data_IF_288544415987
#
_entry.id   IF_288544415987
#
_cell.length_a   1.000
_cell.length_b   1.000
_cell.length_c   1.000
_cell.angle_alpha   90.00
_cell.angle_beta   90.00
_cell.angle_gamma   90.00
#
_symmetry.space_group_name_H-M   'P 1'
#
loop_
_entity.id
_entity.type
_entity.pdbx_description
1 polymer ?
#
# COMPACT_ATOMS: atom_id res chain seq x y z
N UNK A 1 -46.82 -50.59 78.50
CA UNK A 1 -46.78 -52.39 77.77
C UNK A 1 -45.58 -52.48 76.64
N UNK A 2 -45.38 -53.61 77.33
CA UNK A 2 -43.91 -53.93 76.14
C UNK A 2 -44.77 -54.81 74.60
N UNK A 3 -44.28 -55.46 73.45
CA UNK A 3 -42.85 -55.67 73.49
C UNK A 3 -42.17 -55.38 71.48
N UNK A 4 -41.35 -54.67 71.89
CA UNK A 4 -39.94 -55.67 70.83
C UNK A 4 -40.77 -56.39 69.88
N UNK A 5 -39.47 -56.58 68.64
CA UNK A 5 -38.49 -57.52 67.82
C UNK A 5 -37.87 -57.24 66.86
N UNK A 6 -36.58 -57.35 67.03
CA UNK A 6 -35.96 -58.38 66.08
C UNK A 6 -35.33 -57.66 64.92
N UNK A 7 -33.74 -57.09 64.42
CA UNK A 7 -33.26 -57.77 63.73
C UNK A 7 -33.52 -58.71 62.35
N UNK A 8 -32.39 -58.88 61.25
CA UNK A 8 -31.53 -58.55 61.10
C UNK A 8 -30.68 -58.71 59.75
N UNK A 9 -29.23 -57.64 59.89
CA UNK A 9 -28.84 -58.18 58.74
C UNK A 9 -28.83 -58.49 57.46
N UNK A 10 -27.87 -57.58 56.13
CA UNK A 10 -27.64 -58.74 55.29
C UNK A 10 -26.85 -57.48 54.64
N UNK A 11 -25.70 -57.55 54.79
CA UNK A 11 -24.66 -57.39 53.13
C UNK A 11 -25.02 -58.14 52.22
N UNK A 12 -24.56 -57.39 51.04
CA UNK A 12 -23.47 -57.78 50.44
C UNK A 12 -22.65 -57.06 49.42
N UNK A 13 -21.77 -57.23 49.41
CA UNK A 13 -21.23 -57.52 47.66
C UNK A 13 -20.40 -56.12 47.45
N UNK A 14 -19.35 -55.61 47.64
CA UNK A 14 -18.08 -55.82 46.20
C UNK A 14 -18.59 -55.33 45.07
N UNK A 15 -18.85 -54.40 44.60
CA UNK A 15 -18.91 -53.67 43.34
C UNK A 15 -17.80 -53.57 43.00
N UNK A 16 -16.13 -54.05 42.50
CA UNK A 16 -14.93 -53.26 42.05
C UNK A 16 -15.81 -52.66 40.59
N UNK A 17 -15.40 -51.27 41.29
CA UNK A 17 -15.08 -50.06 40.25
C UNK A 17 -13.99 -50.30 39.87
N UNK A 18 -14.00 -51.10 38.08
CA UNK A 18 -12.73 -51.07 37.29
C UNK A 18 -12.59 -49.62 37.27
N UNK A 19 -11.26 -48.73 37.55
CA UNK A 19 -11.11 -47.56 37.10
C UNK A 19 -10.09 -48.04 36.17
N UNK A 20 -10.31 -47.67 34.81
CA UNK A 20 -9.72 -47.60 33.27
C UNK A 20 -9.11 -46.48 33.82
N UNK A 21 -7.96 -46.48 34.26
CA UNK A 21 -6.96 -45.57 33.61
C UNK A 21 -6.66 -45.33 32.54
N UNK A 22 -6.88 -44.60 32.07
CA UNK A 22 -6.45 -44.16 30.68
C UNK A 22 -4.87 -43.23 31.01
N UNK A 23 -4.09 -44.61 30.44
CA UNK A 23 -3.07 -44.07 30.48
C UNK A 23 -2.60 -42.97 29.08
N UNK A 24 -2.95 -42.10 29.51
CA UNK A 24 -2.22 -40.75 28.66
C UNK A 24 -0.75 -41.00 28.07
N UNK A 25 -0.60 -42.11 26.94
CA UNK A 25 1.20 -41.88 26.60
C UNK A 25 1.81 -40.32 26.41
N UNK A 26 2.43 -39.97 27.41
CA UNK A 26 3.00 -38.63 27.34
C UNK A 26 4.32 -39.81 26.31
N UNK A 27 4.07 -38.80 24.78
CA UNK A 27 4.86 -38.95 23.72
C UNK A 27 5.77 -38.24 23.67
N UNK A 28 7.01 -38.36 24.81
CA UNK A 28 8.05 -37.27 24.48
C UNK A 28 8.37 -37.04 23.12
N UNK A 29 8.45 -35.40 22.47
CA UNK A 29 9.12 -35.23 21.36
C UNK A 29 10.68 -35.78 21.21
N UNK A 30 11.26 -36.59 19.75
CA UNK A 30 12.20 -37.40 19.82
C UNK A 30 13.19 -36.13 19.69
N UNK A 31 14.49 -36.27 19.93
CA UNK A 31 15.72 -35.29 19.32
C UNK A 31 15.82 -34.79 17.40
N UNK A 32 15.13 -36.28 17.01
CA UNK A 32 15.24 -36.37 15.56
C UNK A 32 14.27 -35.39 14.94
N UNK A 33 13.21 -35.32 15.60
CA UNK A 33 11.61 -34.58 15.45
C UNK A 33 11.73 -33.11 15.20
N UNK A 34 12.61 -32.84 16.33
CA UNK A 34 13.22 -31.05 16.63
C UNK A 34 13.98 -30.67 15.38
N UNK A 35 14.56 -31.61 15.02
CA UNK A 35 16.16 -31.74 13.54
C UNK A 35 14.88 -31.39 12.61
N UNK A 36 14.13 -32.59 12.50
CA UNK A 36 12.94 -32.36 11.06
C UNK A 36 12.32 -30.81 11.09
N UNK A 37 11.97 -30.50 12.51
CA UNK A 37 10.92 -29.26 12.34
C UNK A 37 11.96 -28.17 12.03
N UNK A 38 12.99 -28.22 12.71
CA UNK A 38 13.77 -26.97 12.42
C UNK A 38 14.21 -26.57 11.01
N UNK A 39 14.78 -27.88 10.14
CA UNK A 39 14.92 -27.89 8.85
C UNK A 39 13.57 -27.30 7.64
N UNK A 40 12.50 -28.02 7.96
CA UNK A 40 11.21 -27.47 7.68
C UNK A 40 11.15 -25.91 7.87
N UNK A 41 11.28 -25.52 9.12
CA UNK A 41 11.23 -23.78 9.09
C UNK A 41 12.08 -22.98 8.69
N UNK A 42 13.63 -24.00 8.31
CA UNK A 42 14.21 -23.19 7.66
C UNK A 42 14.34 -23.19 6.38
N UNK A 43 13.31 -24.12 5.85
CA UNK A 43 12.88 -24.08 4.38
C UNK A 43 12.10 -23.21 4.00
N UNK A 44 11.32 -22.93 4.91
CA UNK A 44 9.71 -22.41 4.75
C UNK A 44 10.35 -20.70 5.03
N UNK A 45 11.06 -20.49 5.95
CA UNK A 45 11.66 -18.65 5.60
C UNK A 45 12.52 -18.11 4.53
N UNK A 46 13.25 -19.27 3.96
CA UNK A 46 14.08 -19.00 3.22
C UNK A 46 12.87 -18.57 1.76
N UNK A 47 11.84 -19.54 1.80
CA UNK A 47 10.95 -19.21 0.58
C UNK A 47 10.49 -17.91 0.99
N UNK A 48 9.87 -17.46 2.18
CA UNK A 48 9.41 -16.02 2.46
C UNK A 48 9.92 -15.21 2.04
N UNK A 49 11.61 -14.93 2.61
CA UNK A 49 12.55 -14.23 2.32
C UNK A 49 12.58 -13.56 0.68
N UNK A 50 12.51 -15.04 -0.26
CA UNK A 50 12.68 -15.06 -1.24
C UNK A 50 11.51 -14.39 -2.13
N UNK A 51 10.21 -14.26 -1.53
CA UNK A 51 8.96 -13.86 -2.30
C UNK A 51 8.40 -12.23 -2.15
N UNK A 52 9.03 -11.83 -0.87
CA UNK A 52 8.72 -10.58 -0.42
C UNK A 52 8.54 -9.42 -1.02
N UNK A 53 10.01 -9.12 -1.57
CA UNK A 53 10.26 -7.99 -1.75
C UNK A 53 10.10 -7.01 -3.01
N UNK A 54 9.55 -7.99 -4.52
CA UNK A 54 9.09 -7.71 -5.64
C UNK A 54 7.46 -7.19 -5.25
N UNK A 55 6.13 -7.85 -4.66
CA UNK A 55 5.37 -7.47 -4.77
C UNK A 55 5.04 -6.82 -4.21
N UNK A 56 5.66 -6.41 -2.53
CA UNK A 56 5.55 -5.18 -1.74
C UNK A 56 5.76 -4.18 -2.30
N UNK A 57 6.45 -3.73 -3.39
CA UNK A 57 7.30 -2.50 -3.73
C UNK A 57 6.69 -2.52 -5.16
N UNK A 58 6.18 -3.21 -6.38
CA UNK A 58 5.01 -3.12 -6.80
C UNK A 58 3.33 -2.90 -6.12
N UNK A 59 3.33 -3.33 -5.03
CA UNK A 59 1.92 -2.60 -4.42
C UNK A 59 2.09 -0.86 -3.84
N UNK A 60 3.66 -0.61 -3.46
CA UNK A 60 3.59 0.87 -2.78
C UNK A 60 3.80 1.16 -3.68
N UNK A 61 4.28 1.24 -5.17
CA UNK A 61 4.27 1.75 -6.44
C UNK A 61 2.55 2.34 -7.07
N UNK A 62 1.97 0.85 -7.00
CA UNK A 62 0.47 1.35 -7.56
C UNK A 62 -0.45 2.16 -6.33
N UNK A 63 -0.43 1.70 -5.13
CA UNK A 63 -0.78 3.02 -4.10
C UNK A 63 -0.29 4.29 -4.47
N UNK A 64 1.41 4.84 -4.57
CA UNK A 64 1.34 6.04 -4.84
C UNK A 64 1.33 6.26 -6.48
N UNK A 65 0.95 5.53 -7.19
CA UNK A 65 0.43 6.26 -8.49
C UNK A 65 -1.33 6.44 -8.58
N UNK A 66 -2.15 5.72 -7.90
CA UNK A 66 -3.74 6.24 -7.41
C UNK A 66 -3.58 7.43 -6.58
N UNK A 67 -2.84 7.80 -5.61
CA UNK A 67 -2.93 9.07 -4.60
C UNK A 67 -2.33 9.98 -5.59
N UNK A 68 -1.65 9.89 -6.38
CA UNK A 68 -0.76 10.93 -7.31
C UNK A 68 -2.35 11.32 -8.21
N UNK A 69 -2.50 10.58 -8.75
CA UNK A 69 -3.88 10.35 -10.09
C UNK A 69 -5.01 11.32 -9.21
N UNK A 70 -5.38 10.99 -7.77
CA UNK A 70 -6.45 11.68 -7.04
C UNK A 70 -5.94 12.85 -6.81
N UNK A 71 -4.83 13.54 -6.27
CA UNK A 71 -4.44 14.76 -6.26
C UNK A 71 -3.95 15.69 -7.15
N UNK A 72 -4.08 14.89 -8.85
CA UNK A 72 -4.19 15.64 -10.02
C UNK A 72 -5.51 16.28 -10.22
N UNK A 73 -6.55 15.05 -9.76
CA UNK A 73 -8.22 15.25 -10.40
C UNK A 73 -8.45 16.32 -9.51
N UNK A 74 -7.62 16.74 -8.06
CA UNK A 74 -8.30 17.53 -7.42
C UNK A 74 -7.58 18.64 -7.24
N UNK A 75 -6.50 18.84 -8.02
CA UNK A 75 -5.91 20.34 -8.11
C UNK A 75 -6.15 20.68 -9.65
N UNK A 76 -7.24 19.98 -10.22
CA UNK A 76 -7.36 20.48 -11.43
C UNK A 76 -9.28 20.72 -11.23
N UNK A 77 -10.07 20.24 -10.43
CA UNK A 77 -10.99 20.85 -9.81
C UNK A 77 -10.69 21.89 -8.96
N UNK A 78 -9.81 22.54 -8.18
CA UNK A 78 -9.38 23.48 -7.57
C UNK A 78 -9.13 24.22 -9.00
N UNK A 79 -8.38 24.44 -9.47
CA UNK A 79 -8.17 25.46 -10.99
C UNK A 79 -9.10 25.95 -11.48
N UNK A 80 -9.73 25.24 -11.53
CA UNK A 80 -11.55 25.46 -12.12
C UNK A 80 -12.04 25.92 -11.33
N UNK A 81 -12.54 25.74 -9.79
CA UNK A 81 -13.48 26.72 -8.64
C UNK A 81 -12.54 27.64 -8.43
N UNK A 82 -11.53 28.20 -8.78
CA UNK A 82 -11.21 29.05 -8.51
C UNK A 82 -10.56 30.00 -8.99
N UNK A 83 -11.27 29.57 -10.67
CA UNK A 83 -10.83 30.00 -11.73
C UNK A 83 -8.94 30.14 -11.62
N UNK A 84 -8.13 29.62 -11.38
CA UNK A 84 -6.69 29.82 -10.99
C UNK A 84 -5.94 29.11 -11.75
N UNK A 85 -4.29 29.12 -12.30
CA UNK A 85 -3.82 28.43 -13.31
C UNK A 85 -3.14 27.68 -12.25
N UNK A 86 -2.99 26.21 -12.04
CA UNK A 86 -1.97 25.59 -11.39
C UNK A 86 -1.20 24.81 -12.53
N UNK A 87 -0.14 24.45 -11.87
CA UNK A 87 0.75 23.23 -12.64
C UNK A 87 1.33 22.40 -11.79
N UNK A 88 2.03 21.32 -11.91
CA UNK A 88 2.82 20.09 -11.81
C UNK A 88 3.91 20.58 -11.74
N UNK A 89 5.66 20.51 -11.18
CA UNK A 89 6.41 20.17 -11.66
C UNK A 89 7.12 18.55 -11.19
N UNK A 90 7.50 17.68 -11.71
CA UNK A 90 8.01 16.50 -11.62
C UNK A 90 9.06 15.97 -11.60
N UNK A 91 9.94 15.54 -10.55
CA UNK A 91 11.05 15.27 -10.06
C UNK A 91 11.11 13.76 -10.69
N UNK A 92 13.11 13.62 -10.60
CA UNK A 92 12.50 12.03 -10.43
C UNK A 92 12.10 11.29 -9.37
N UNK A 93 12.18 11.74 -8.45
CA UNK A 93 11.79 11.05 -6.92
C UNK A 93 10.92 12.18 -6.13
N UNK A 94 10.57 13.27 -6.61
CA UNK A 94 9.82 14.33 -6.20
C UNK A 94 8.25 14.66 -6.66
N UNK A 95 7.29 15.45 -6.61
CA UNK A 95 6.83 16.00 -7.34
C UNK A 95 6.06 17.59 -6.07
N UNK A 96 5.64 18.75 -7.14
CA UNK A 96 5.25 19.79 -6.55
C UNK A 96 4.10 20.29 -6.90
N UNK A 97 2.98 20.41 -6.57
CA UNK A 97 1.94 21.40 -7.49
C UNK A 97 2.05 23.01 -6.91
N UNK A 98 2.06 23.60 -7.90
CA UNK A 98 2.54 25.20 -8.30
C UNK A 98 1.12 26.24 -8.43
N UNK A 99 1.26 27.04 -7.97
CA UNK A 99 0.07 27.87 -7.98
C UNK A 99 0.36 29.19 -9.37
N UNK A 100 -0.03 29.90 -10.13
CA UNK A 100 0.50 30.80 -10.79
C UNK A 100 -0.04 32.35 -10.35
N UNK A 101 0.90 32.66 -9.58
CA UNK A 101 0.25 33.91 -8.61
C UNK A 101 1.59 35.32 -9.48
N UNK A 102 1.32 36.53 -9.75
CA UNK A 102 2.01 37.43 -10.11
C UNK A 102 3.01 37.06 -10.97
N UNK A 103 2.41 36.11 -12.35
CA UNK A 103 3.28 35.87 -13.58
C UNK A 103 4.65 35.21 -12.70
N UNK A 104 4.14 34.28 -11.63
CA UNK A 104 5.73 33.25 -11.16
C UNK A 104 4.97 32.30 -10.39
N UNK A 105 5.34 30.55 -10.94
CA UNK A 105 5.16 29.87 -10.20
C UNK A 105 5.70 29.43 -8.60
N UNK A 106 4.87 29.60 -7.83
CA UNK A 106 4.63 29.23 -6.24
C UNK A 106 4.49 27.75 -6.37
N UNK A 107 4.97 27.23 -4.85
CA UNK A 107 4.89 26.14 -4.60
C UNK A 107 3.14 26.10 -3.46
N UNK A 108 2.25 25.38 -3.52
CA UNK A 108 1.33 25.67 -3.25
C UNK A 108 1.22 25.39 -1.70
N UNK A 109 0.42 26.49 -0.62
CA UNK A 109 0.55 26.11 0.68
C UNK A 109 -0.71 26.22 1.55
N UNK A 110 -1.96 26.57 1.29
CA UNK A 110 -2.92 27.12 1.35
C UNK A 110 -3.85 25.58 1.24
N UNK A 111 -3.24 24.98 0.35
CA UNK A 111 -4.20 23.37 0.18
C UNK A 111 -3.02 22.32 0.96
N UNK A 112 -3.41 21.59 1.95
CA UNK A 112 -2.29 20.86 3.24
C UNK A 112 -2.29 19.70 1.87
N UNK A 113 -3.26 18.87 1.05
CA UNK A 113 -3.03 17.86 -0.02
C UNK A 113 -2.31 17.71 -0.96
N UNK A 114 -1.90 19.22 -1.40
CA UNK A 114 -1.40 19.65 -2.44
C UNK A 114 -0.01 20.10 -2.61
N UNK A 115 0.64 19.89 -0.88
CA UNK A 115 2.15 20.05 -0.24
C UNK A 115 3.10 19.21 -0.61
N UNK A 116 4.27 19.87 -1.53
CA UNK A 116 4.97 19.00 -2.00
C UNK A 116 5.65 17.90 -1.27
N UNK A 117 6.25 16.61 -2.29
CA UNK A 117 6.17 15.54 -2.11
C UNK A 117 7.03 14.52 -2.42
N UNK A 118 7.63 13.89 -1.42
CA UNK A 118 8.96 12.89 -1.92
C UNK A 118 8.65 11.60 -2.09
N UNK A 119 8.71 11.13 -3.23
CA UNK A 119 8.41 9.68 -2.95
C UNK A 119 9.29 8.37 -1.89
N UNK A 120 8.43 7.48 -1.79
CA UNK A 120 8.97 6.42 -1.07
C UNK A 120 10.82 6.33 -1.63
N UNK A 121 11.93 5.78 -0.81
CA UNK A 121 12.96 5.16 -1.03
C UNK A 121 13.00 4.46 -2.94
N UNK A 122 13.28 4.07 -3.48
CA UNK A 122 13.48 3.65 -4.83
C UNK A 122 12.45 3.16 -6.29
N UNK A 123 11.37 4.49 -6.00
CA UNK A 123 10.28 4.70 -6.91
C UNK A 123 10.97 5.71 -7.90
N UNK A 124 10.96 5.90 -8.81
CA UNK A 124 11.46 6.75 -9.83
C UNK A 124 10.14 6.70 -10.74
N UNK A 125 10.11 8.31 -11.04
CA UNK A 125 9.46 8.87 -12.49
C UNK A 125 9.48 9.68 -13.30
N UNK A 126 8.87 9.06 -14.58
CA UNK A 126 9.49 9.01 -15.57
C UNK A 126 8.68 10.25 -16.15
N UNK A 127 8.50 11.47 -16.51
CA UNK A 127 7.75 11.98 -16.75
C UNK A 127 7.76 11.81 -19.20
N UNK A 128 6.89 11.98 -20.11
CA UNK A 128 6.94 12.05 -21.16
C UNK A 128 5.78 13.10 -21.65
N UNK A 129 5.68 14.35 -21.80
CA UNK A 129 5.11 14.76 -22.71
C UNK A 129 4.79 14.71 -23.83
N UNK A 130 3.28 14.65 -24.22
CA UNK A 130 2.51 14.46 -25.44
C UNK A 130 2.88 15.78 -26.40
N UNK A 131 2.48 16.48 -26.23
CA UNK A 131 2.53 17.67 -26.95
C UNK A 131 3.34 18.97 -26.46
N UNK A 132 4.00 19.67 -27.00
CA UNK A 132 4.79 20.93 -26.18
C UNK A 132 3.97 21.88 -25.45
N UNK A 133 4.71 22.29 -24.56
CA UNK A 133 3.57 23.42 -23.69
C UNK A 133 3.48 24.24 -24.49
N UNK A 134 2.51 24.80 -24.45
CA UNK A 134 2.01 26.14 -24.97
C UNK A 134 2.86 27.09 -24.72
N UNK A 135 3.13 27.78 -25.91
CA UNK A 135 4.02 29.22 -26.42
C UNK A 135 4.44 30.04 -24.98
N UNK A 136 4.98 30.52 -24.09
CA UNK A 136 4.89 31.55 -23.18
C UNK A 136 5.19 30.77 -22.02
N UNK A 137 4.84 29.37 -21.87
CA UNK A 137 5.33 29.01 -20.54
C UNK A 137 6.61 27.71 -20.45
N UNK A 138 7.43 28.14 -20.97
CA UNK A 138 8.89 27.21 -21.22
C UNK A 138 9.14 26.89 -20.02
N UNK A 139 9.59 25.50 -19.87
CA UNK A 139 9.80 24.45 -19.02
C UNK A 139 11.39 24.65 -19.37
N UNK A 140 12.32 25.82 -19.32
CA UNK A 140 13.62 26.16 -19.45
C UNK A 140 14.52 25.63 -18.13
N UNK A 141 13.71 25.78 -17.23
CA UNK A 141 14.52 25.82 -15.98
C UNK A 141 14.41 24.32 -15.15
N UNK A 142 15.21 23.52 -14.42
CA UNK A 142 15.39 22.50 -13.55
C UNK A 142 13.77 22.79 -12.52
N UNK A 143 13.96 24.01 -12.35
CA UNK A 143 12.58 24.58 -11.40
C UNK A 143 11.50 24.65 -11.90
N UNK A 144 10.91 24.55 -13.33
CA UNK A 144 9.98 24.91 -13.98
C UNK A 144 8.71 23.80 -13.86
N UNK A 145 7.54 23.84 -14.08
CA UNK A 145 6.61 22.98 -13.99
C UNK A 145 6.62 22.87 -15.44
N UNK A 146 5.88 21.86 -15.57
CA UNK A 146 5.84 20.46 -16.95
C UNK A 146 4.65 20.36 -17.33
N UNK A 147 3.60 20.17 -16.32
CA UNK A 147 2.29 19.46 -16.35
C UNK A 147 1.72 20.75 -16.11
N UNK A 148 0.47 21.77 -16.71
CA UNK A 148 -0.11 22.80 -16.37
C UNK A 148 -1.85 22.12 -16.18
N UNK A 149 -2.55 22.79 -15.73
CA UNK A 149 -4.11 22.68 -15.55
C UNK A 149 -4.31 23.90 -14.90
N UNK A 150 -4.87 23.94 -16.57
CA UNK A 150 -5.84 25.57 -16.78
C UNK A 150 -7.35 25.76 -15.88
N UNK A 151 -7.47 26.91 -15.56
CA UNK A 151 -8.57 26.93 -15.30
C UNK A 151 -10.29 26.41 -16.44
N UNK A 152 -9.87 26.40 -17.24
CA UNK A 152 -11.05 26.13 -18.22
C UNK A 152 -11.14 24.38 -18.16
N UNK A 153 -10.02 23.74 -17.21
CA UNK A 153 -10.42 21.99 -17.41
C UNK A 153 -9.67 21.51 -18.29
N UNK A 154 -9.13 21.83 -18.97
CA UNK A 154 -7.93 21.34 -20.30
C UNK A 154 -6.65 21.37 -19.43
N UNK A 155 -5.69 20.27 -19.41
CA UNK A 155 -4.37 19.94 -18.82
C UNK A 155 -3.57 19.52 -19.87
N UNK A 156 -2.10 19.76 -19.65
CA UNK A 156 -0.89 19.73 -20.70
C UNK A 156 -1.11 17.95 -20.44
N UNK A 157 -1.49 17.38 -21.88
CA UNK A 157 -1.40 15.56 -21.85
C UNK A 157 0.04 14.82 -21.71
N UNK A 158 0.13 14.47 -20.81
CA UNK A 158 1.40 13.55 -20.37
C UNK A 158 1.08 11.86 -20.17
N UNK A 159 2.43 11.14 -19.76
CA UNK A 159 2.44 10.08 -19.80
C UNK A 159 3.54 10.39 -18.50
N UNK A 160 2.98 9.35 -17.27
CA UNK A 160 4.24 9.52 -16.13
C UNK A 160 3.97 8.13 -15.83
N UNK A 161 5.33 7.64 -15.77
CA UNK A 161 5.59 6.40 -15.59
C UNK A 161 6.69 6.05 -13.94
N UNK A 162 6.30 5.23 -13.55
CA UNK A 162 5.87 4.80 -11.99
C UNK A 162 7.14 3.23 -11.99
N UNK A 163 8.83 3.94 -11.82
CA UNK A 163 9.33 2.50 -11.81
C UNK A 163 10.50 2.38 -10.79
N UNK A 164 10.77 0.79 -10.49
CA UNK A 164 11.49 0.81 -9.65
C UNK A 164 12.70 -0.34 -9.91
N UNK A 165 14.01 -0.40 -8.95
CA UNK A 165 15.07 -1.05 -9.72
C UNK A 165 14.88 -2.88 -8.86
N UNK A 166 13.76 -2.79 -7.95
CA UNK A 166 14.07 -4.37 -7.45
C UNK A 166 12.43 -4.63 -8.03
N UNK A 167 11.71 -4.41 -9.41
CA UNK A 167 10.35 -4.83 -9.58
C UNK A 167 10.70 -4.50 -11.43
N UNK A 168 10.36 -5.14 -12.39
CA UNK A 168 9.90 -5.29 -13.41
C UNK A 168 9.02 -4.17 -13.68
N UNK A 169 8.27 -4.21 -12.38
CA UNK A 169 6.47 -3.77 -12.95
C UNK A 169 7.21 -2.29 -13.23
N UNK A 170 5.82 -1.95 -14.39
CA UNK A 170 5.78 -0.24 -14.51
C UNK A 170 4.36 -0.12 -14.22
N UNK A 171 4.15 1.08 -13.48
CA UNK A 171 2.51 2.02 -13.59
C UNK A 171 2.57 2.98 -14.23
N UNK A 172 1.25 3.34 -15.13
CA UNK A 172 1.38 4.59 -15.52
C UNK A 172 0.21 5.38 -15.22
N UNK A 173 0.35 6.45 -15.38
CA UNK A 173 -0.69 7.82 -15.19
C UNK A 173 -0.67 8.33 -17.02
N UNK A 174 -1.81 8.36 -17.79
CA UNK A 174 -1.89 8.85 -18.80
C UNK A 174 -2.75 10.23 -18.31
N UNK A 175 -2.60 10.95 -18.49
CA UNK A 175 -3.61 12.22 -18.94
C UNK A 175 -3.81 12.63 -20.23
N UNK A 176 -5.33 13.31 -20.74
CA UNK A 176 -5.76 13.69 -22.24
C UNK A 176 -5.70 15.35 -21.68
N UNK A 177 -6.29 16.27 -22.91
CA UNK A 177 -6.39 16.94 -22.66
C UNK A 177 -7.44 17.76 -22.46
N UNK A 178 -8.40 16.84 -21.65
CA UNK A 178 -9.73 17.13 -21.52
C UNK A 178 -9.53 16.42 -19.83
N UNK A 179 -8.54 16.48 -19.18
CA UNK A 179 -8.69 16.11 -17.95
C UNK A 179 -8.64 14.46 -17.49
N UNK A 180 -8.56 13.72 -18.38
CA UNK A 180 -8.93 12.55 -18.27
C UNK A 180 -8.01 11.84 -17.71
N UNK A 181 -8.04 10.92 -16.75
CA UNK A 181 -6.97 10.01 -16.06
C UNK A 181 -7.24 8.55 -16.25
N UNK A 182 -5.89 7.84 -17.12
CA UNK A 182 -5.83 6.72 -17.20
C UNK A 182 -5.11 6.18 -16.61
N UNK A 183 -5.08 5.32 -15.42
CA UNK A 183 -4.40 4.18 -14.97
C UNK A 183 -3.89 3.02 -15.42
N UNK A 184 -2.95 2.66 -16.01
CA UNK A 184 -2.25 0.90 -16.75
C UNK A 184 -0.92 0.47 -15.26
#
# INVERSE_FOLDING_TARGET
MKPSRHTPSEQPACGRLFAFGRRSGQHGFTLLELMVVLVIIGVILTFIGLSGGGDSRAEQMQREMRRLAALIELASEEAVLRSEQLAIRFGETDYEFMLLEANQWLPISDIPLLRPRELPKGIELHLELQENPPPGLKAEEAESPQVFLLSSGEMTPFMLTFSAPETERRFQVKASLLGHLELE
#
